data_IF_221809633521
#
_entry.id   IF_221809633521
#
_cell.length_a   1.000
_cell.length_b   1.000
_cell.length_c   1.000
_cell.angle_alpha   90.00
_cell.angle_beta   90.00
_cell.angle_gamma   90.00
#
_symmetry.space_group_name_H-M   'P 1'
#
loop_
_entity.id
_entity.type
_entity.pdbx_description
1 polymer ?
#
# COMPACT_ATOMS: atom_id res chain seq x y z
N UNK A 1 12.23 20.16 -3.05
CA UNK A 1 12.06 18.89 -4.14
C UNK A 1 11.54 19.73 -5.26
N UNK A 2 11.53 19.77 -6.49
CA UNK A 2 11.11 20.36 -7.56
C UNK A 2 9.51 19.69 -8.12
N UNK A 3 8.86 20.25 -8.40
CA UNK A 3 7.97 19.45 -8.57
C UNK A 3 7.56 18.16 -9.56
N UNK A 4 8.28 18.38 -10.43
CA UNK A 4 8.60 17.01 -11.44
C UNK A 4 9.22 15.59 -10.86
N UNK A 5 9.91 15.63 -9.69
CA UNK A 5 10.85 14.91 -9.08
C UNK A 5 9.99 14.42 -7.99
N UNK A 6 8.64 14.81 -7.43
CA UNK A 6 8.28 14.44 -6.79
C UNK A 6 6.95 13.72 -7.39
N UNK A 7 6.66 14.14 -8.68
CA UNK A 7 5.57 13.49 -9.31
C UNK A 7 6.12 12.05 -9.80
N UNK A 8 7.27 11.93 -10.64
CA UNK A 8 7.99 11.10 -10.41
C UNK A 8 8.27 9.84 -9.81
N UNK A 9 8.57 10.76 -8.68
CA UNK A 9 8.71 9.63 -7.21
C UNK A 9 7.42 8.78 -6.61
N UNK A 10 6.51 9.76 -6.39
CA UNK A 10 5.01 9.28 -6.03
C UNK A 10 4.51 8.68 -7.05
N UNK A 11 4.51 8.93 -8.25
CA UNK A 11 3.52 9.18 -9.10
C UNK A 11 3.92 7.69 -9.90
N UNK A 12 4.96 7.58 -10.00
CA UNK A 12 5.93 7.05 -10.88
C UNK A 12 6.34 5.63 -10.03
N UNK A 13 7.36 5.40 -9.64
CA UNK A 13 7.62 4.71 -8.58
C UNK A 13 7.49 4.10 -7.58
N UNK A 14 6.51 4.86 -6.60
CA UNK A 14 5.60 4.28 -5.63
C UNK A 14 4.41 3.66 -6.16
N UNK A 15 4.03 4.74 -7.08
CA UNK A 15 2.70 3.73 -7.87
C UNK A 15 2.64 2.18 -8.77
N UNK A 16 4.26 2.27 -9.27
CA UNK A 16 4.74 0.81 -9.77
C UNK A 16 4.99 -0.04 -9.22
N UNK A 17 5.45 0.11 -7.95
CA UNK A 17 5.52 -0.95 -6.93
C UNK A 17 3.96 -1.50 -6.03
N UNK A 18 2.94 -0.28 -6.10
CA UNK A 18 1.45 -0.34 -5.71
C UNK A 18 0.43 -1.32 -6.66
N UNK A 19 0.31 -2.17 -6.30
CA UNK A 19 -0.50 -2.88 -7.39
C UNK A 19 -2.19 -3.13 -6.49
N UNK A 20 -2.94 -2.27 -6.71
CA UNK A 20 -4.22 -2.30 -6.26
C UNK A 20 -5.28 -3.59 -7.17
N UNK A 21 -4.63 -3.17 -8.69
CA UNK A 21 -5.19 -4.21 -9.17
C UNK A 21 -5.18 -5.64 -8.71
N UNK A 22 -4.11 -6.09 -8.49
CA UNK A 22 -3.78 -7.78 -8.45
C UNK A 22 -4.90 -8.08 -6.96
N UNK A 23 -4.61 -6.87 -5.61
CA UNK A 23 -5.00 -6.96 -4.42
C UNK A 23 -6.73 -7.12 -4.22
N UNK A 24 -7.07 -6.08 -5.71
CA UNK A 24 -8.73 -6.54 -5.28
C UNK A 24 -9.61 -7.61 -6.49
N UNK A 25 -8.37 -8.03 -6.87
CA UNK A 25 -8.72 -9.70 -7.99
C UNK A 25 -8.64 -11.15 -6.92
N UNK A 26 -7.28 -10.63 -6.52
CA UNK A 26 -7.96 -12.06 -5.52
C UNK A 26 -8.71 -11.69 -3.78
N UNK A 27 -9.26 -10.85 -3.91
CA UNK A 27 -10.39 -10.14 -3.00
C UNK A 27 -11.71 -10.87 -3.49
N UNK A 28 -11.89 -10.90 -5.09
CA UNK A 28 -12.98 -10.68 -5.54
C UNK A 28 -12.89 -12.59 -5.64
N UNK A 29 -12.12 -12.91 -6.34
CA UNK A 29 -11.62 -14.77 -6.37
C UNK A 29 -11.95 -15.22 -4.62
N UNK A 30 -11.69 -14.66 -3.74
CA UNK A 30 -12.64 -15.25 -2.61
C UNK A 30 -13.78 -14.73 -2.27
N UNK A 31 -14.31 -13.42 -2.41
CA UNK A 31 -15.39 -13.53 -2.28
C UNK A 31 -16.22 -14.40 -3.22
N UNK A 32 -16.01 -14.53 -4.20
CA UNK A 32 -16.79 -15.44 -4.99
C UNK A 32 -16.72 -17.00 -4.74
N UNK A 33 -15.83 -17.31 -4.28
CA UNK A 33 -15.57 -18.54 -3.69
C UNK A 33 -15.86 -18.68 -2.06
N UNK A 34 -16.75 -18.09 -1.75
CA UNK A 34 -17.85 -18.01 -0.47
C UNK A 34 -16.96 -17.17 0.90
N UNK A 35 -15.59 -16.93 0.97
CA UNK A 35 -14.96 -17.05 1.96
C UNK A 35 -14.57 -15.73 1.94
N UNK A 36 -15.40 -15.37 2.63
CA UNK A 36 -15.21 -13.67 2.94
C UNK A 36 -14.33 -13.23 4.17
N UNK A 37 -14.11 -14.09 5.17
CA UNK A 37 -12.92 -14.04 6.30
C UNK A 37 -11.62 -13.93 5.41
N UNK A 38 -10.86 -15.03 4.75
CA UNK A 38 -9.78 -14.82 3.88
C UNK A 38 -9.85 -13.35 2.99
N UNK A 39 -11.07 -13.06 2.36
CA UNK A 39 -11.26 -11.65 1.94
C UNK A 39 -11.13 -10.43 2.99
N UNK A 40 -11.41 -10.58 3.65
CA UNK A 40 -11.30 -9.68 4.35
C UNK A 40 -10.17 -9.17 5.16
N UNK A 41 -9.38 -10.54 5.60
CA UNK A 41 -7.97 -10.54 6.01
C UNK A 41 -7.09 -10.65 4.76
N UNK A 42 -6.92 -10.41 3.57
CA UNK A 42 -6.63 -10.14 2.37
C UNK A 42 -6.62 -8.61 2.08
N UNK A 43 -7.41 -7.97 2.69
CA UNK A 43 -7.65 -6.46 2.43
C UNK A 43 -7.05 -5.97 3.74
N UNK A 44 -7.46 -6.21 4.84
CA UNK A 44 -7.13 -5.91 6.30
C UNK A 44 -5.34 -5.79 6.09
N UNK A 45 -4.66 -6.86 5.73
CA UNK A 45 -3.44 -6.71 5.71
C UNK A 45 -2.48 -6.25 4.77
N UNK A 46 -2.93 -5.86 3.77
CA UNK A 46 -2.42 -5.46 2.68
C UNK A 46 -2.49 -3.45 3.09
N UNK A 47 -3.77 -3.39 3.38
CA UNK A 47 -3.50 -1.80 3.88
C UNK A 47 -3.59 -1.60 4.93
N UNK A 48 -3.43 -2.73 6.01
CA UNK A 48 -2.94 -2.57 7.59
C UNK A 48 -1.02 -2.76 7.55
N UNK A 49 -0.24 -3.39 6.48
CA UNK A 49 1.06 -3.33 6.38
C UNK A 49 1.66 -1.67 5.45
N UNK A 50 0.52 -1.76 4.53
CA UNK A 50 0.92 -0.07 4.06
C UNK A 50 1.42 0.65 4.77
N UNK A 51 0.05 0.85 5.44
CA UNK A 51 0.09 2.38 6.61
C UNK A 51 0.92 1.97 7.97
N UNK A 52 1.16 0.90 8.18
CA UNK A 52 2.30 0.82 8.99
C UNK A 52 3.57 1.02 8.47
N UNK A 53 4.11 0.48 7.19
CA UNK A 53 5.23 1.00 6.76
C UNK A 53 5.20 2.50 6.36
N UNK A 54 3.65 3.42 6.16
CA UNK A 54 4.25 4.83 5.92
C UNK A 54 4.29 5.43 7.04
N UNK A 55 3.86 4.72 8.19
CA UNK A 55 4.11 5.45 9.60
C UNK A 55 5.40 5.37 10.40
N UNK A 56 5.85 4.11 10.02
CA UNK A 56 7.58 3.98 10.13
C UNK A 56 8.53 4.70 9.45
N UNK A 57 8.12 4.76 8.35
CA UNK A 57 9.13 6.17 7.28
C UNK A 57 8.88 7.23 7.81
N UNK A 58 7.75 7.80 8.39
CA UNK A 58 7.39 9.36 8.46
C UNK A 58 8.51 9.44 10.02
N UNK A 59 7.93 8.32 10.96
CA UNK A 59 9.15 8.64 12.36
C UNK A 59 10.20 8.25 12.16
N UNK A 60 10.41 7.32 10.87
CA UNK A 60 12.70 7.32 10.77
C UNK A 60 13.02 8.65 10.10
N UNK A 61 12.35 9.50 9.29
CA UNK A 61 12.26 10.57 8.61
C UNK A 61 12.35 11.68 9.53
N UNK A 62 11.24 11.80 10.81
CA UNK A 62 11.56 12.47 11.78
C UNK A 62 12.65 12.61 12.73
N UNK A 63 13.05 11.48 12.94
CA UNK A 63 13.82 11.24 14.22
C UNK A 63 15.23 11.00 13.48
N UNK A 64 15.68 11.10 12.10
CA UNK A 64 16.75 11.19 11.44
C UNK A 64 17.04 12.99 11.22
N UNK A 65 16.15 13.69 11.83
CA UNK A 65 16.65 15.13 11.35
C UNK A 65 16.66 15.97 12.90
N UNK A 66 16.63 15.07 13.75
CA UNK A 66 16.98 15.83 15.46
C UNK A 66 17.95 15.13 15.48
#
# INVERSE_FOLDING_TARGET
MSYEARSFLFVGVFGAFTTMSAMSLETVDLMVAGNYAYAALNVSANVGLCLLGAILGRILAVSAVL
#
